data_IF_644004973091
#
_entry.id   IF_644004973091
#
_cell.length_a   1.000
_cell.length_b   1.000
_cell.length_c   1.000
_cell.angle_alpha   90.00
_cell.angle_beta   90.00
_cell.angle_gamma   90.00
#
_symmetry.space_group_name_H-M   'P 1'
#
loop_
_entity.id
_entity.type
_entity.pdbx_description
1 polymer ?
#
# COMPACT_ATOMS: atom_id res chain seq x y z
N UNK A 1 21.22 22.87 -45.64
CA UNK A 1 21.51 22.65 -44.85
C UNK A 1 22.02 22.43 -43.73
N UNK A 2 23.09 21.96 -42.49
CA UNK A 2 22.51 21.39 -41.48
C UNK A 2 22.91 22.27 -40.27
N UNK A 3 21.42 21.79 -39.59
CA UNK A 3 21.20 22.65 -37.74
C UNK A 3 21.44 21.40 -37.11
N UNK A 4 22.62 21.53 -36.17
CA UNK A 4 22.83 20.49 -35.12
C UNK A 4 21.57 20.82 -34.22
N UNK A 5 21.21 19.56 -33.84
CA UNK A 5 20.67 20.08 -31.75
C UNK A 5 21.21 18.21 -31.63
N UNK A 6 22.22 18.31 -31.29
CA UNK A 6 23.28 17.31 -30.54
C UNK A 6 22.93 17.71 -29.04
N UNK A 7 21.69 18.15 -28.84
CA UNK A 7 21.91 18.44 -27.36
C UNK A 7 20.77 17.72 -26.44
N UNK A 8 19.82 16.95 -27.51
CA UNK A 8 18.69 16.05 -26.28
C UNK A 8 18.78 14.55 -26.13
N UNK A 9 20.29 14.67 -26.18
CA UNK A 9 20.52 12.86 -26.07
C UNK A 9 21.53 13.05 -24.19
N UNK A 10 21.86 14.12 -23.82
CA UNK A 10 22.44 14.17 -22.52
C UNK A 10 21.20 14.02 -21.24
N UNK A 11 19.98 14.85 -21.49
CA UNK A 11 19.06 14.81 -20.33
C UNK A 11 18.38 13.47 -20.72
N UNK A 12 18.34 12.45 -21.47
CA UNK A 12 17.66 11.77 -21.37
C UNK A 12 18.43 10.30 -20.40
N UNK A 13 19.55 10.23 -20.04
CA UNK A 13 20.45 9.35 -19.08
C UNK A 13 20.16 9.55 -17.35
N UNK A 14 19.74 11.13 -17.48
CA UNK A 14 20.02 11.51 -15.85
C UNK A 14 18.45 11.60 -15.46
N UNK A 15 17.34 10.89 -16.07
CA UNK A 15 15.93 10.76 -15.68
C UNK A 15 15.83 8.86 -14.94
N UNK A 16 16.98 7.98 -15.75
CA UNK A 16 16.76 6.75 -15.41
C UNK A 16 17.80 6.87 -14.06
N UNK A 17 18.22 7.29 -13.46
CA UNK A 17 18.87 6.95 -11.72
C UNK A 17 17.78 7.68 -11.04
N UNK A 18 16.27 7.65 -11.34
CA UNK A 18 15.17 6.95 -10.24
C UNK A 18 14.34 6.07 -11.30
N UNK A 19 14.45 4.87 -10.73
CA UNK A 19 14.41 4.04 -11.40
C UNK A 19 12.67 3.84 -11.43
N UNK A 20 11.70 3.32 -12.07
CA UNK A 20 10.75 3.68 -12.03
C UNK A 20 10.14 3.49 -10.99
N UNK A 21 8.95 4.49 -10.18
CA UNK A 21 8.80 4.64 -9.01
C UNK A 21 8.02 3.45 -8.73
N UNK A 22 8.28 2.24 -8.01
CA UNK A 22 7.24 1.17 -7.66
C UNK A 22 6.27 1.32 -7.56
N UNK A 23 5.25 1.05 -8.52
CA UNK A 23 4.15 0.98 -7.80
C UNK A 23 3.66 -0.04 -6.64
N UNK A 24 3.70 0.80 -5.47
CA UNK A 24 4.15 -0.47 -4.30
C UNK A 24 2.81 -0.34 -4.23
N UNK A 25 2.27 -1.68 -4.62
CA UNK A 25 0.59 -2.29 -4.44
C UNK A 25 0.78 -2.17 -3.01
N UNK A 26 -0.57 -1.14 -2.89
CA UNK A 26 -1.04 -0.96 -0.87
C UNK A 26 -0.82 -2.31 -0.52
N UNK A 27 0.41 -2.17 0.76
CA UNK A 27 0.54 -3.19 1.57
C UNK A 27 -0.36 -3.19 2.77
N UNK A 28 -1.14 -4.27 2.29
CA UNK A 28 -2.28 -4.53 3.71
C UNK A 28 -1.40 -5.63 4.35
N UNK A 29 -1.36 -5.25 5.46
CA UNK A 29 -1.18 -6.82 7.10
C UNK A 29 -2.17 -7.31 7.39
N UNK A 30 -2.19 -8.53 7.37
CA UNK A 30 -3.34 -9.34 7.77
C UNK A 30 -2.61 -9.86 9.09
N UNK A 31 -3.31 -9.46 10.68
CA UNK A 31 -2.97 -9.58 11.59
C UNK A 31 -4.51 -10.04 12.52
N UNK A 32 -4.18 -11.62 13.49
CA UNK A 32 -5.92 -12.22 13.63
C UNK A 32 -6.94 -12.37 13.02
N UNK A 33 -6.54 -12.23 11.76
CA UNK A 33 -7.74 -11.89 10.62
C UNK A 33 -8.55 -10.46 10.31
N UNK A 34 -7.64 -9.22 10.89
CA UNK A 34 -8.12 -8.31 10.78
C UNK A 34 -6.80 -7.56 9.82
N UNK A 35 -6.91 -7.31 8.34
CA UNK A 35 -6.72 -6.17 7.61
C UNK A 35 -6.33 -4.90 7.73
N UNK A 36 -4.67 -4.55 7.83
CA UNK A 36 -4.51 -3.35 7.88
C UNK A 36 -4.03 -2.51 7.01
N UNK A 37 -4.45 -1.65 6.51
CA UNK A 37 -3.53 -0.57 5.66
C UNK A 37 -1.98 0.14 6.20
N UNK A 38 -0.76 -0.19 4.96
CA UNK A 38 0.14 -0.05 5.66
C UNK A 38 0.94 0.57 4.27
N UNK A 39 2.06 1.58 4.35
CA UNK A 39 2.38 2.24 2.97
C UNK A 39 1.78 3.93 2.91
N UNK A 40 0.49 3.97 2.13
CA UNK A 40 0.03 4.78 1.69
C UNK A 40 -0.93 5.55 2.38
N UNK A 41 -0.18 6.68 3.47
CA UNK A 41 -0.85 7.74 4.53
C UNK A 41 -0.83 7.09 5.70
N UNK A 42 0.42 6.30 6.05
CA UNK A 42 0.25 5.25 7.41
C UNK A 42 1.93 6.17 7.79
N UNK A 43 2.01 6.16 8.96
CA UNK A 43 3.40 6.38 9.33
C UNK A 43 4.30 5.67 9.08
N UNK A 44 5.52 5.71 9.09
CA UNK A 44 6.30 4.65 8.87
C UNK A 44 6.43 4.01 9.72
N UNK A 45 6.50 4.62 10.96
CA UNK A 45 6.74 3.65 12.33
C UNK A 45 5.18 2.66 12.74
N UNK A 46 3.84 3.26 12.50
CA UNK A 46 2.68 2.69 12.28
C UNK A 46 2.83 1.22 11.06
N UNK A 47 3.57 1.56 10.40
CA UNK A 47 3.57 0.28 9.43
C UNK A 47 4.68 -0.49 9.63
N UNK A 48 5.79 -0.68 10.52
CA UNK A 48 6.75 -1.54 11.15
C UNK A 48 6.51 -2.11 12.44
N UNK A 49 5.58 -0.89 13.26
CA UNK A 49 5.04 -1.89 14.11
C UNK A 49 3.73 -2.90 13.67
N UNK A 50 3.16 -2.66 12.43
CA UNK A 50 1.97 -3.74 11.87
C UNK A 50 2.65 -4.72 11.41
N UNK A 51 3.97 -4.41 11.23
CA UNK A 51 4.78 -5.53 10.47
C UNK A 51 5.29 -6.57 11.65
N UNK A 52 5.87 -5.88 12.60
CA UNK A 52 6.36 -6.70 13.63
C UNK A 52 5.20 -7.20 14.41
N UNK A 53 3.94 -6.75 14.16
CA UNK A 53 3.04 -7.68 15.09
C UNK A 53 2.22 -9.07 13.97
N UNK A 54 2.54 -8.41 12.95
CA UNK A 54 2.20 -9.59 11.78
C UNK A 54 3.23 -11.01 11.63
N UNK A 55 4.88 -10.30 11.75
CA UNK A 55 5.73 -11.36 11.87
C UNK A 55 5.41 -12.56 13.38
N UNK A 56 5.16 -11.86 14.48
CA UNK A 56 4.87 -12.73 15.74
C UNK A 56 3.67 -13.12 15.56
N UNK A 57 4.40 -15.15 15.33
CA UNK A 57 2.87 -15.75 15.30
C UNK A 57 1.68 -15.55 16.26
N UNK A 58 1.95 -15.29 17.83
CA UNK A 58 0.83 -15.05 18.07
C UNK A 58 -0.03 -13.67 18.72
N UNK A 59 0.31 -12.68 18.36
CA UNK A 59 -0.51 -11.94 18.75
C UNK A 59 -2.08 -11.83 18.02
N UNK A 60 -2.40 -11.18 18.50
CA UNK A 60 -4.30 -11.04 18.53
C UNK A 60 -4.92 -9.78 18.38
N UNK A 61 -5.76 -9.32 17.83
CA UNK A 61 -6.19 -7.78 17.66
C UNK A 61 -6.23 -7.50 19.06
N UNK A 62 -6.84 -8.22 20.10
CA UNK A 62 -6.73 -7.50 21.59
C UNK A 62 -5.44 -6.69 22.09
N UNK A 63 -4.30 -7.46 21.62
CA UNK A 63 -2.82 -6.75 21.42
C UNK A 63 -2.61 -5.50 20.82
N UNK A 64 -3.29 -5.21 19.31
CA UNK A 64 -2.86 -4.44 18.89
C UNK A 64 -3.37 -2.86 19.82
N UNK A 65 -2.35 -2.28 19.53
CA UNK A 65 -2.79 -0.82 20.02
C UNK A 65 -4.18 0.13 18.85
N UNK A 66 -4.79 0.53 19.97
CA UNK A 66 -5.69 1.47 19.22
C UNK A 66 -5.26 2.33 18.05
N UNK A 67 -4.10 2.67 18.64
CA UNK A 67 -3.98 3.82 17.41
C UNK A 67 -3.32 3.53 16.13
N UNK A 68 -3.45 1.43 15.83
CA UNK A 68 -3.01 0.92 15.05
C UNK A 68 -4.20 0.16 14.03
N UNK A 69 -5.39 0.11 15.37
CA UNK A 69 -6.45 -0.14 14.95
C UNK A 69 -7.26 0.54 14.26
N UNK A 70 -6.91 2.29 14.36
CA UNK A 70 -7.37 3.07 13.80
C UNK A 70 -7.06 3.06 12.02
N UNK A 71 -6.15 2.40 11.37
CA UNK A 71 -5.56 1.88 10.00
C UNK A 71 -6.54 0.60 9.45
N UNK A 72 -7.38 -0.31 10.32
CA UNK A 72 -7.83 -1.41 9.91
C UNK A 72 -8.98 -0.73 8.85
N UNK A 73 -8.28 -1.91 7.73
CA UNK A 73 -9.62 -1.39 6.65
C UNK A 73 -10.38 -2.72 6.77
N UNK A 74 -11.60 -1.83 6.77
CA UNK A 74 -12.65 -2.64 7.36
C UNK A 74 -13.23 -2.97 5.91
N UNK A 75 -13.06 -4.45 5.45
CA UNK A 75 -13.43 -5.27 4.48
C UNK A 75 -14.85 -5.03 4.49
N UNK A 76 -16.12 -3.83 4.31
CA UNK A 76 -17.50 -3.80 4.49
C UNK A 76 -17.73 -5.14 3.62
N UNK A 77 -18.19 -6.38 4.03
CA UNK A 77 -18.48 -7.60 2.81
C UNK A 77 -19.69 -7.21 3.10
N UNK A 78 -19.85 -5.38 2.32
CA UNK A 78 -21.30 -5.54 1.54
C UNK A 78 -21.34 -4.69 0.97
N UNK A 79 -20.96 -4.88 -0.60
CA UNK A 79 -21.67 -4.28 -1.84
C UNK A 79 -21.03 -5.19 -3.52
N UNK A 80 -22.11 -5.74 -3.39
CA UNK A 80 -23.37 -6.09 -4.04
C UNK A 80 -24.34 -7.25 -3.58
N UNK A 81 -24.83 -7.17 -2.94
CA UNK A 81 -26.20 -8.17 -2.77
C UNK A 81 -27.29 -8.12 -3.70
N UNK A 82 -27.49 -9.61 -4.12
CA UNK A 82 -28.21 -9.96 -5.10
C UNK A 82 -29.60 -8.73 -5.58
N UNK A 83 -28.98 -8.36 -6.46
CA UNK A 83 -30.60 -7.94 -7.09
C UNK A 83 -30.00 -8.20 -8.70
N UNK A 84 -30.96 -9.35 -9.56
CA UNK A 84 -32.03 -9.40 -9.92
C UNK A 84 -32.58 -10.78 -10.17
N UNK A 85 -33.54 -11.15 -9.10
CA UNK A 85 -34.90 -12.56 -8.98
C UNK A 85 -35.90 -10.88 -9.80
N UNK A 86 -36.65 -11.72 -10.65
CA UNK A 86 -37.66 -11.32 -11.22
C UNK A 86 -37.99 -10.06 -11.93
N UNK A 87 -37.99 -10.87 -13.11
CA UNK A 87 -38.93 -10.16 -14.10
C UNK A 87 -39.24 -11.13 -15.86
#
# INVERSE_FOLDING_TARGET
MPESTGATKLAQRALEEHGPLKEVEPNIVGIDGHRFRINHGVPQEVTDRLYALCDQDEVKYEDIPDDLKAYEVKEDSNDGNMENSDK
#
